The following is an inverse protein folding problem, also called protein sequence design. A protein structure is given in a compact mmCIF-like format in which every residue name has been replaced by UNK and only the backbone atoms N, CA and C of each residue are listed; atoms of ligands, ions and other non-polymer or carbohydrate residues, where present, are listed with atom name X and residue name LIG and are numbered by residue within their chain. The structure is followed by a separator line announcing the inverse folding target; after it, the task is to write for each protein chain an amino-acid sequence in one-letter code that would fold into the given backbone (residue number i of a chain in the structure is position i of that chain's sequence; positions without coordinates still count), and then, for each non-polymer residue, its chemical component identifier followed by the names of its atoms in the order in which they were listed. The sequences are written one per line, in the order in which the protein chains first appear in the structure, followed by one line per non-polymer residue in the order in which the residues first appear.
data_IF_894521596240
#
_entry.id   IF_894521596240
#
_cell.length_a   1.000
_cell.length_b   1.000
_cell.length_c   1.000
_cell.angle_alpha   90.00
_cell.angle_beta   90.00
_cell.angle_gamma   90.00
#
_symmetry.space_group_name_H-M   'P 1'
#
loop_
_entity.id
_entity.type
_entity.pdbx_description
1 polymer ?
#
# COMPACT_ATOMS: atom_id res chain seq x y z
N UNK A 1 -0.20 19.38 8.89
CA UNK A 1 -1.19 18.09 8.92
C UNK A 1 -1.11 17.67 8.17
N UNK A 2 -1.57 16.29 7.94
CA UNK A 2 -1.75 14.98 6.86
C UNK A 2 -3.56 15.67 6.27
N UNK A 3 -4.51 16.33 7.38
CA UNK A 3 -5.63 16.81 6.58
C UNK A 3 -5.07 18.07 5.27
N UNK A 4 -4.58 18.91 5.78
CA UNK A 4 -3.96 20.05 5.36
C UNK A 4 -3.27 19.43 3.69
N UNK A 5 -2.62 18.53 3.86
CA UNK A 5 -1.69 18.05 2.71
C UNK A 5 -2.44 17.40 1.98
N UNK A 6 -3.64 17.12 2.36
CA UNK A 6 -4.64 16.40 1.25
C UNK A 6 -5.56 16.88 0.43
N UNK A 7 -5.77 18.17 1.27
CA UNK A 7 -6.74 19.52 1.08
C UNK A 7 -5.98 20.18 -0.17
N UNK A 8 -4.63 20.19 0.10
CA UNK A 8 -3.21 20.96 -1.05
C UNK A 8 -3.40 19.87 -2.37
N UNK A 9 -3.56 18.60 -2.11
CA UNK A 9 -2.99 17.44 -3.33
C UNK A 9 -4.14 17.24 -3.89
N UNK A 10 -5.65 17.34 -3.24
CA UNK A 10 -7.01 17.27 -3.34
C UNK A 10 -7.24 18.35 -5.07
N UNK A 11 -6.87 19.80 -4.51
CA UNK A 11 -7.10 20.84 -4.94
C UNK A 11 -5.83 21.33 -6.53
N UNK A 12 -4.83 20.51 -6.17
CA UNK A 12 -3.47 20.77 -7.18
C UNK A 12 -3.39 19.35 -8.18
N UNK A 13 -3.61 18.49 -8.04
CA UNK A 13 -3.92 17.25 -8.84
C UNK A 13 -4.81 17.61 -10.22
N UNK A 14 -4.14 17.04 -10.91
CA UNK A 14 -4.75 17.34 -12.16
C UNK A 14 -5.91 16.09 -12.96
N UNK A 15 -6.42 15.97 -11.71
CA UNK A 15 -7.82 14.88 -12.54
C UNK A 15 -8.87 15.25 -13.43
N UNK A 16 -9.06 14.76 -14.17
CA UNK A 16 -10.58 15.35 -14.96
C UNK A 16 -11.95 14.91 -14.27
N UNK A 17 -13.08 15.81 -14.76
CA UNK A 17 -14.25 15.47 -13.94
C UNK A 17 -14.55 13.89 -14.43
N UNK A 18 -14.11 13.38 -15.28
CA UNK A 18 -14.72 12.22 -15.61
C UNK A 18 -14.18 11.02 -15.06
N UNK A 19 -12.63 11.10 -14.60
CA UNK A 19 -11.73 10.44 -13.78
C UNK A 19 -12.35 10.22 -12.30
N UNK A 20 -12.52 11.51 -12.01
CA UNK A 20 -13.20 12.09 -10.70
C UNK A 20 -14.96 11.38 -10.44
N UNK A 21 -15.62 11.16 -11.10
CA UNK A 21 -16.87 10.50 -10.86
C UNK A 21 -16.74 8.67 -11.12
N UNK A 22 -15.56 8.11 -11.97
CA UNK A 22 -15.45 6.63 -12.30
C UNK A 22 -14.40 6.45 -11.38
N UNK A 23 -13.42 6.80 -10.68
CA UNK A 23 -12.15 6.23 -9.85
C UNK A 23 -12.45 6.64 -8.43
N UNK A 24 -12.90 6.27 -7.56
CA UNK A 24 -13.11 6.26 -6.38
C UNK A 24 -11.05 5.94 -5.70
N UNK A 25 -11.53 7.03 -4.88
CA UNK A 25 -10.03 7.39 -3.96
C UNK A 25 -10.73 6.96 -2.23
N UNK A 26 -10.02 5.92 -1.92
CA UNK A 26 -9.93 5.68 -0.60
C UNK A 26 -10.07 6.70 0.43
N UNK A 27 -10.33 6.84 2.06
CA UNK A 27 -9.93 7.84 2.46
C UNK A 27 -8.38 7.75 2.63
N UNK A 28 -8.61 6.11 3.23
CA UNK A 28 -7.13 5.62 3.63
C UNK A 28 -5.87 5.65 2.62
N UNK A 29 -6.42 5.81 1.55
CA UNK A 29 -5.30 5.77 0.37
C UNK A 29 -4.76 7.38 -0.07
N UNK A 30 -5.80 8.48 0.05
CA UNK A 30 -5.05 9.86 0.27
C UNK A 30 -4.68 10.11 1.61
N UNK A 31 -4.78 9.29 3.24
CA UNK A 31 -4.09 9.86 4.29
C UNK A 31 -2.54 8.67 3.95
N UNK A 32 -2.44 7.28 3.44
CA UNK A 32 -1.61 6.95 2.93
C UNK A 32 -0.32 7.50 1.55
N UNK A 33 -0.86 8.52 0.93
CA UNK A 33 -0.40 9.24 -0.04
C UNK A 33 0.82 9.93 0.79
N UNK A 34 -0.13 10.71 1.82
CA UNK A 34 0.28 11.90 2.06
C UNK A 34 1.14 11.20 3.37
N UNK A 35 1.42 10.10 3.99
CA UNK A 35 2.06 9.34 4.70
C UNK A 35 3.93 9.24 4.10
N UNK A 36 3.73 8.80 3.03
CA UNK A 36 4.83 8.58 1.86
C UNK A 36 5.54 9.82 1.72
N UNK A 37 4.93 10.79 2.01
CA UNK A 37 5.77 12.14 1.86
C UNK A 37 6.50 12.36 3.21
N UNK A 38 5.30 12.31 3.84
CA UNK A 38 6.00 12.76 5.65
C UNK A 38 7.17 11.87 6.19
N UNK A 39 7.22 10.85 5.61
CA UNK A 39 8.00 9.53 5.71
C UNK A 39 9.56 10.18 5.29
N UNK A 40 9.49 9.97 3.60
CA UNK A 40 10.39 10.36 2.73
C UNK A 40 11.02 11.96 3.58
N UNK A 41 10.48 12.84 3.97
CA UNK A 41 11.31 14.00 5.30
C UNK A 41 11.88 13.61 6.04
N UNK A 42 11.34 12.19 6.81
CA UNK A 42 12.02 11.66 7.94
C UNK A 42 13.60 10.37 7.57
N UNK A 43 13.23 10.44 6.51
CA UNK A 43 14.00 9.01 5.92
C UNK A 43 15.45 9.40 5.64
N UNK A 44 16.28 8.52 6.39
CA UNK A 44 17.76 8.44 6.28
C UNK A 44 18.76 8.32 5.21
N UNK A 45 18.24 8.60 3.97
CA UNK A 45 18.41 8.04 2.63
C UNK A 45 17.65 9.58 1.95
N UNK A 46 17.47 10.57 2.55
CA UNK A 46 17.13 11.71 1.95
C UNK A 46 17.34 12.93 2.29
N UNK A 47 18.22 13.49 1.02
CA UNK A 47 18.80 14.79 1.60
C UNK A 47 17.84 16.08 2.47
N UNK A 48 18.35 15.98 3.68
CA UNK A 48 16.88 16.54 4.83
C UNK A 48 16.94 18.55 4.12
N UNK A 49 18.37 18.66 4.01
CA UNK A 49 18.41 20.12 2.92
C UNK A 49 17.91 20.75 2.10
N UNK A 50 17.83 19.64 1.08
CA UNK A 50 17.04 19.66 -0.64
C UNK A 50 15.73 19.30 0.08
N UNK A 51 15.22 18.78 1.04
CA UNK A 51 13.75 18.65 1.77
C UNK A 51 12.85 18.03 0.50
N UNK A 52 11.52 17.46 1.02
CA UNK A 52 10.93 16.88 -0.01
C UNK A 52 9.71 18.01 -0.50
N UNK A 53 9.43 18.25 -1.72
CA UNK A 53 8.51 18.76 -2.54
C UNK A 53 7.24 18.83 -2.33
N UNK A 54 6.30 19.30 -2.18
CA UNK A 54 4.86 19.40 -2.12
C UNK A 54 4.19 18.80 -3.69
N UNK A 55 5.15 18.64 -4.31
CA UNK A 55 4.59 18.42 -5.58
C UNK A 55 4.76 16.65 -5.83
N UNK A 56 5.53 16.06 -5.17
CA UNK A 56 5.58 14.62 -4.70
C UNK A 56 4.08 14.26 -4.64
N UNK A 57 3.06 14.60 -3.69
CA UNK A 57 2.42 14.17 -3.45
C UNK A 57 1.06 14.04 -4.55
N UNK A 58 1.11 15.42 -5.30
CA UNK A 58 0.27 15.86 -6.55
C UNK A 58 0.64 14.84 -7.53
N UNK A 59 2.17 14.69 -8.00
CA UNK A 59 2.17 13.56 -9.20
C UNK A 59 2.05 12.42 -8.50
N UNK A 60 2.20 12.02 -7.66
CA UNK A 60 1.70 10.82 -7.11
C UNK A 60 0.23 10.16 -6.91
N UNK A 61 -0.84 11.54 -6.82
CA UNK A 61 -2.02 11.48 -6.78
C UNK A 61 -1.84 11.09 -8.61
N UNK A 62 -1.87 11.89 -8.80
CA UNK A 62 -1.59 11.63 -11.07
C UNK A 62 -1.57 10.25 -11.40
N UNK A 63 -0.61 9.93 -10.88
CA UNK A 63 0.44 8.59 -11.25
C UNK A 63 -0.90 7.31 -10.76
N UNK A 64 -1.58 7.52 -9.48
CA UNK A 64 -2.48 6.31 -8.64
C UNK A 64 -3.90 6.51 -9.85
N UNK A 65 -4.28 7.85 -10.29
CA UNK A 65 -5.49 8.14 -11.03
C UNK A 65 -5.09 7.00 -12.27
N UNK A 66 -4.11 7.71 -12.65
CA UNK A 66 -3.82 6.97 -14.01
C UNK A 66 -3.55 5.33 -14.06
N UNK A 67 -3.19 5.03 -13.31
CA UNK A 67 -2.98 3.42 -13.25
C UNK A 67 -4.67 2.93 -13.01
N UNK A 68 -5.16 3.42 -11.93
CA UNK A 68 -6.71 3.27 -12.62
C UNK A 68 -7.54 2.89 -13.31
N UNK A 69 -6.88 4.48 -14.03
CA UNK A 69 -7.48 4.45 -15.54
C UNK A 69 -7.45 3.62 -16.56
N UNK A 70 -6.54 3.21 -16.42
CA UNK A 70 -5.79 1.83 -17.09
C UNK A 70 -6.63 0.92 -17.29
N UNK A 71 -6.71 0.43 -15.66
CA UNK A 71 -7.68 -0.83 -15.27
C UNK A 71 -8.91 -0.71 -16.04
N UNK A 72 -9.67 0.68 -15.60
CA UNK A 72 -10.61 0.75 -16.39
C UNK A 72 -10.88 0.75 -17.58
N UNK A 73 -9.30 0.93 -18.34
CA UNK A 73 -10.01 0.87 -19.86
C UNK A 73 -9.50 -0.77 -20.58
N UNK A 74 -8.91 -1.56 -19.55
CA UNK A 74 -9.00 -3.02 -19.56
C UNK A 74 -10.14 -4.17 -19.37
N UNK A 75 -10.65 -3.39 -18.49
CA UNK A 75 -11.74 -4.32 -17.56
C UNK A 75 -13.18 -3.91 -18.28
N UNK A 76 -12.62 -3.02 -19.08
CA UNK A 76 -14.28 -2.30 -19.80
C UNK A 76 -15.28 -2.08 -18.46
N UNK A 77 -14.63 -1.72 -17.42
CA UNK A 77 -15.62 -1.24 -16.46
C UNK A 77 -16.19 0.26 -16.07
N UNK A 78 -17.12 0.14 -15.94
CA UNK A 78 -17.62 2.10 -15.37
C UNK A 78 -17.32 2.85 -14.00
N UNK A 79 -16.53 2.14 -13.31
CA UNK A 79 -15.95 2.56 -11.81
C UNK A 79 -14.74 1.83 -11.58
N UNK A 80 -13.78 2.24 -10.46
CA UNK A 80 -12.93 1.23 -9.80
C UNK A 80 -12.23 2.38 -8.77
N UNK A 81 -11.60 1.36 -7.92
CA UNK A 81 -11.60 2.16 -6.73
C UNK A 81 -9.77 1.61 -6.83
N UNK A 82 -9.41 3.07 -6.01
CA UNK A 82 -7.83 2.99 -6.10
C UNK A 82 -7.25 2.09 -4.56
N UNK A 83 -6.26 0.85 -5.37
CA UNK A 83 -6.00 -0.14 -4.53
C UNK A 83 -4.73 -0.13 -3.64
N UNK A 84 -4.02 -0.48 -3.14
CA UNK A 84 -3.08 -0.18 -2.01
C UNK A 84 -2.45 -0.67 -2.65
N UNK A 85 -2.29 -2.01 -3.84
CA UNK A 85 -1.34 -2.43 -5.20
C UNK A 85 -1.12 -1.45 -6.26
N UNK A 86 -1.65 0.11 -6.03
CA UNK A 86 -1.62 0.71 -7.38
C UNK A 86 -0.42 1.70 -6.52
N UNK A 87 0.03 1.73 -5.64
CA UNK A 87 0.82 2.44 -4.89
C UNK A 87 2.19 2.50 -5.74
N UNK A 88 2.74 0.95 -6.23
CA UNK A 88 3.89 0.85 -6.78
C UNK A 88 4.20 1.82 -8.07
N UNK A 89 3.03 2.20 -8.60
CA UNK A 89 2.29 3.86 -9.77
C UNK A 89 3.51 4.68 -9.30
N UNK A 90 3.39 4.65 -8.13
CA UNK A 90 3.65 6.13 -7.61
C UNK A 90 5.29 6.51 -7.24
N UNK A 91 6.50 5.60 -7.52
CA UNK A 91 7.54 5.23 -7.58
C UNK A 91 8.39 6.58 -8.34
N UNK A 92 7.66 6.52 -9.51
CA UNK A 92 8.70 7.52 -10.42
C UNK A 92 8.12 9.03 -10.06
N UNK A 93 7.16 9.66 -9.30
CA UNK A 93 6.77 10.39 -8.45
C UNK A 93 7.68 10.52 -7.23
N UNK A 94 7.98 9.54 -6.81
CA UNK A 94 9.08 9.96 -5.76
C UNK A 94 10.16 9.84 -6.16
N UNK A 95 10.80 9.04 -7.11
CA UNK A 95 12.39 8.96 -7.09
C UNK A 95 12.91 10.66 -7.60
N UNK A 96 11.12 11.28 -8.78
CA UNK A 96 11.66 12.43 -9.49
C UNK A 96 11.31 13.57 -8.53
N UNK A 97 11.17 13.49 -6.75
CA UNK A 97 11.04 14.77 -6.45
C UNK A 97 11.48 14.37 -4.48
N UNK A 98 12.66 13.83 -4.76
CA UNK A 98 13.66 13.69 -3.66
C UNK A 98 14.83 13.47 -4.10
N UNK A 99 16.22 13.75 -3.26
CA UNK A 99 17.45 13.68 -3.61
C UNK A 99 17.76 13.27 -2.33
N UNK A 100 18.73 11.91 -2.51
CA UNK A 100 19.36 11.01 -2.39
C UNK A 100 20.68 11.75 -1.12
N UNK A 101 20.91 10.98 -0.28
CA UNK A 101 22.13 11.09 0.46
C UNK A 101 22.93 10.03 -0.08
N UNK A 102 24.36 9.81 -0.18
CA UNK A 102 25.18 8.81 -0.24
C UNK A 102 24.82 7.12 -0.29
N UNK A 103 23.99 6.68 1.10
CA UNK A 103 23.29 5.87 1.76
C UNK A 103 22.05 5.24 0.57
N UNK A 104 21.62 6.32 0.23
CA UNK A 104 20.19 6.15 -0.43
C UNK A 104 20.90 5.95 -2.04
N UNK A 105 21.63 6.50 -2.36
CA UNK A 105 22.32 6.10 -3.66
C UNK A 105 22.80 5.04 -3.91
N UNK A 106 23.37 4.58 -3.06
CA UNK A 106 24.18 2.62 -2.87
C UNK A 106 22.57 2.17 -2.73
N UNK A 107 21.32 1.81 -2.36
CA UNK A 107 20.53 1.02 -2.13
C UNK A 107 19.28 1.66 -3.82
N UNK A 108 19.86 2.57 -4.50
CA UNK A 108 18.93 2.73 -5.39
C UNK A 108 17.91 3.75 -5.24
N UNK A 109 17.66 4.40 -6.22
CA UNK A 109 16.24 5.34 -5.93
C UNK A 109 14.87 4.75 -6.11
N UNK A 110 15.07 3.65 -6.95
CA UNK A 110 13.17 2.99 -7.13
C UNK A 110 13.11 2.17 -5.61
N UNK A 111 14.33 1.09 -4.94
CA UNK A 111 14.66 0.87 -3.35
C UNK A 111 14.29 1.42 -2.58
N UNK A 112 14.58 2.84 -2.35
CA UNK A 112 14.64 3.82 -1.37
C UNK A 112 12.89 3.90 -1.55
N UNK A 113 12.16 4.48 -2.56
CA UNK A 113 10.99 4.58 -3.23
C UNK A 113 9.98 3.65 -2.48
N UNK A 114 10.39 2.34 -2.47
CA UNK A 114 9.74 1.31 -1.65
C UNK A 114 9.95 1.32 -0.28
N UNK A 115 11.04 1.74 -0.24
CA UNK A 115 11.38 1.62 1.42
C UNK A 115 10.49 2.71 2.25
N UNK A 116 10.05 3.68 1.55
CA UNK A 116 10.04 5.18 1.73
C UNK A 116 7.89 4.30 2.14
N UNK A 117 7.51 3.65 0.87
CA UNK A 117 5.95 2.76 0.90
C UNK A 117 5.89 1.93 2.00
N UNK A 118 6.26 1.42 2.03
CA UNK A 118 6.63 0.64 3.24
C UNK A 118 6.52 1.18 4.50
N UNK A 119 7.43 1.60 4.56
CA UNK A 119 7.68 2.71 6.37
C UNK A 119 6.23 3.40 6.06
N UNK A 120 5.51 4.34 5.21
CA UNK A 120 4.03 4.72 5.48
C UNK A 120 3.32 3.52 5.81
N UNK A 121 3.03 2.09 5.04
CA UNK A 121 2.16 1.11 4.83
C UNK A 121 1.91 0.83 6.97
N UNK A 122 3.80 0.92 6.76
CA UNK A 122 3.89 0.30 8.62
C UNK A 122 3.28 1.35 9.52
N UNK A 123 3.16 2.44 9.29
CA UNK A 123 2.74 3.49 10.17
C UNK A 123 1.35 3.62 10.32
N UNK A 124 0.93 3.50 8.86
CA UNK A 124 -1.10 3.59 9.00
C UNK A 124 -1.68 2.43 9.14
N UNK A 125 -0.68 1.32 9.52
CA UNK A 125 -1.04 -0.42 9.78
C UNK A 125 -1.36 -0.71 11.28
N UNK A 126 -0.57 0.15 12.33
CA UNK A 126 -0.09 0.32 13.09
C UNK A 126 -0.48 1.55 13.84
N UNK A 127 -1.52 2.26 13.02
CA UNK A 127 -3.15 3.67 14.03
C UNK A 127 -3.61 2.67 13.85
N UNK A 128 -4.36 1.89 13.08
CA UNK A 128 -5.62 1.14 12.90
C UNK A 128 -5.59 -0.12 13.49
N UNK A 129 -4.59 -1.01 13.34
CA UNK A 129 -4.41 -2.13 14.10
C UNK A 129 -3.81 -2.08 14.89
N UNK A 130 -3.75 -3.80 15.88
CA UNK A 130 -2.72 -3.77 17.03
C UNK A 130 -1.53 -3.93 16.41
N UNK A 131 -0.68 -3.61 17.54
CA UNK A 131 0.90 -3.52 16.95
C UNK A 131 1.53 -5.24 17.56
N UNK A 132 1.81 -5.91 16.19
CA UNK A 132 3.05 -7.08 16.36
C UNK A 132 3.50 -7.16 17.45
N UNK A 133 4.73 -6.67 17.42
CA UNK A 133 5.59 -6.62 18.55
C UNK A 133 5.16 -6.04 19.86
N UNK A 134 4.32 -6.04 20.64
CA UNK A 134 3.46 -5.43 21.70
C UNK A 134 2.83 -6.84 22.39
N UNK A 135 2.09 -7.81 20.93
CA UNK A 135 1.10 -8.79 21.31
C UNK A 135 2.56 -9.94 21.59
N UNK A 136 3.48 -10.17 20.64
CA UNK A 136 4.39 -11.21 20.57
C UNK A 136 4.82 -11.40 22.50
N UNK A 137 5.07 -10.06 22.74
CA UNK A 137 6.32 -9.99 24.27
C UNK A 137 5.12 -10.22 25.46
N UNK A 138 4.08 -10.44 24.80
CA UNK A 138 2.69 -10.92 25.91
C UNK A 138 2.73 -12.26 25.24
N UNK A 139 3.12 -13.21 24.87
CA UNK A 139 2.50 -14.85 24.84
C UNK A 139 0.65 -14.53 24.65
N UNK A 140 0.65 -13.77 24.09
CA UNK A 140 -0.75 -13.62 23.80
C UNK A 140 -1.04 -14.12 22.16
N UNK A 141 -2.17 -15.29 22.01
CA UNK A 141 -2.52 -15.34 20.60
C UNK A 141 -2.90 -13.79 19.80
N UNK A 142 -2.04 -13.57 18.72
CA UNK A 142 -2.41 -12.11 17.97
C UNK A 142 -3.43 -12.34 17.38
N UNK A 143 -4.44 -11.02 16.84
CA UNK A 143 -5.87 -11.19 15.85
C UNK A 143 -5.14 -11.88 14.31
N UNK A 144 -3.84 -12.14 14.02
CA UNK A 144 -3.37 -12.28 13.41
C UNK A 144 -2.77 -13.79 12.65
N UNK A 145 -2.80 -14.28 14.13
CA UNK A 145 -2.22 -15.91 14.39
C UNK A 145 -3.28 -16.96 13.26
N UNK A 146 -4.93 -17.04 13.16
CA UNK A 146 -5.19 -17.53 11.90
C UNK A 146 -5.45 -17.23 10.76
N UNK A 147 -4.60 -15.95 10.81
CA UNK A 147 -4.90 -15.57 9.10
C UNK A 147 -3.16 -15.47 8.74
N UNK A 148 -2.38 -15.53 9.40
CA UNK A 148 -0.55 -16.32 9.40
C UNK A 148 -0.72 -17.80 9.06
N UNK A 149 -1.73 -18.89 9.92
CA UNK A 149 -1.98 -20.22 9.54
C UNK A 149 -2.46 -20.00 8.54
N UNK A 150 -3.31 -19.41 7.90
CA UNK A 150 -4.20 -19.83 6.77
C UNK A 150 -3.25 -19.60 5.44
N UNK A 151 -1.95 -18.49 6.02
CA UNK A 151 -1.15 -18.76 4.38
C UNK A 151 0.08 -20.16 4.51
N UNK A 152 0.12 -20.30 5.51
CA UNK A 152 0.68 -22.12 5.67
C UNK A 152 0.42 -23.21 4.32
N UNK A 153 -0.95 -23.04 4.28
CA UNK A 153 -1.46 -23.53 3.46
C UNK A 153 -2.38 -22.97 1.60
N UNK A 154 -1.89 -22.21 1.80
CA UNK A 154 -3.06 -21.10 0.78
C UNK A 154 -1.78 -19.60 0.64
N UNK A 155 -2.20 -18.90 -0.92
CA UNK A 155 -1.55 -17.90 -1.35
C UNK A 155 -2.75 -17.31 -1.73
N UNK A 156 -2.48 -15.71 -1.97
CA UNK A 156 -3.30 -14.90 -2.84
C UNK A 156 -2.12 -13.89 -3.59
N UNK A 157 -3.05 -14.05 -5.20
CA UNK A 157 -2.70 -13.25 -5.90
C UNK A 157 -3.39 -12.13 -6.80
N UNK A 158 -3.12 -11.02 -6.52
CA UNK A 158 -4.01 -9.72 -6.71
C UNK A 158 -3.43 -9.32 -8.15
N UNK A 159 -4.42 -9.01 -9.61
CA UNK A 159 -4.19 -9.10 -10.48
C UNK A 159 -4.38 -7.53 -10.57
N UNK A 160 -3.20 -6.72 -11.01
CA UNK A 160 -3.88 -4.83 -11.27
C UNK A 160 -5.06 -5.19 -12.21
N UNK A 161 -5.33 -6.02 -13.28
CA UNK A 161 -6.50 -5.99 -14.22
C UNK A 161 -7.22 -6.42 -13.95
N UNK A 162 -7.72 -7.48 -12.69
CA UNK A 162 -9.29 -7.68 -11.89
C UNK A 162 -9.94 -6.86 -12.26
N UNK A 163 -11.39 -6.82 -12.31
CA UNK A 163 -12.30 -5.61 -11.76
C UNK A 163 -12.56 -5.83 -10.14
N UNK A 164 -13.35 -4.66 -9.90
CA UNK A 164 -13.08 -4.52 -8.05
C UNK A 164 -13.91 -5.86 -7.54
N UNK A 165 -14.78 -6.40 -8.20
CA UNK A 165 -15.96 -7.60 -7.64
C UNK A 165 -14.95 -8.78 -7.64
N UNK A 166 -14.10 -8.90 -8.79
CA UNK A 166 -13.47 -10.23 -8.57
C UNK A 166 -11.89 -10.17 -7.52
N UNK A 167 -11.37 -8.83 -7.51
CA UNK A 167 -10.56 -8.56 -6.74
C UNK A 167 -10.68 -8.21 -4.99
N UNK A 168 -11.96 -7.80 -4.99
CA UNK A 168 -12.69 -7.40 -3.83
C UNK A 168 -13.19 -9.27 -3.05
N UNK A 169 -13.63 -10.21 -3.95
CA UNK A 169 -14.15 -11.07 -3.99
C UNK A 169 -12.89 -12.76 -3.62
N UNK A 170 -11.72 -11.87 -4.12
CA UNK A 170 -9.97 -12.33 -3.99
C UNK A 170 -9.63 -12.44 -2.06
N UNK A 171 -10.15 -11.01 -1.91
CA UNK A 171 -9.85 -10.80 -0.25
C UNK A 171 -10.42 -11.35 0.48
N UNK A 172 -11.95 -10.72 0.12
CA UNK A 172 -13.18 -11.59 1.42
C UNK A 172 -13.30 -13.28 1.17
N UNK A 173 -12.92 -13.88 0.44
CA UNK A 173 -12.41 -15.32 0.13
C UNK A 173 -11.59 -15.54 1.59
N UNK A 174 -10.35 -14.70 2.30
CA UNK A 174 -9.55 -14.60 3.34
C UNK A 174 -10.49 -14.77 4.62
N UNK A 175 -10.79 -15.61 5.06
CA UNK A 175 -12.34 -15.32 6.20
C UNK A 175 -11.44 -15.12 7.20
N UNK A 176 -10.16 -15.74 8.24
CA UNK A 176 -9.04 -14.77 9.24
C UNK A 176 -8.91 -13.31 8.92
N UNK A 177 -8.90 -12.80 7.65
CA UNK A 177 -8.65 -11.45 6.68
C UNK A 177 -9.76 -10.22 7.34
N UNK A 178 -10.66 -10.91 7.11
CA UNK A 178 -12.21 -10.21 6.95
C UNK A 178 -12.40 -10.18 8.73
N UNK A 179 -12.97 -11.08 9.29
CA UNK A 179 -12.43 -11.12 10.88
C UNK A 179 -11.88 -9.98 11.44
N UNK A 180 -10.66 -10.27 11.13
CA UNK A 180 -9.62 -8.56 11.20
C UNK A 180 -10.30 -7.20 10.97
N UNK A 181 -10.96 -7.26 9.91
CA UNK A 181 -11.14 -6.23 9.54
C UNK A 181 -12.58 -5.65 10.29
N UNK A 182 -13.53 -6.56 10.24
CA UNK A 182 -14.80 -5.86 10.76
C UNK A 182 -14.48 -6.02 12.35
N UNK A 183 -13.68 -6.77 12.83
CA UNK A 183 -13.34 -6.42 14.30
C UNK A 183 -12.73 -4.59 14.37
N UNK A 184 -12.40 -4.18 13.66
CA UNK A 184 -11.02 -2.55 13.69
C UNK A 184 -12.01 -1.84 12.74
N UNK A 185 -12.56 -1.83 11.89
CA UNK A 185 -13.17 -1.10 11.01
C UNK A 185 -14.37 -0.68 10.59
N UNK A 186 -15.52 -1.46 11.31
CA UNK A 186 -16.69 -1.45 11.02
C UNK A 186 -17.71 0.09 10.50
N UNK A 187 -16.30 1.09 10.89
CA UNK A 187 -17.17 2.21 10.68
C UNK A 187 -16.87 2.53 9.60
N UNK A 188 -15.86 2.41 8.87
CA UNK A 188 -15.49 2.86 7.45
C UNK A 188 -15.93 2.27 6.38
N UNK A 189 -15.97 2.95 5.09
CA UNK A 189 -16.56 2.76 4.27
C UNK A 189 -16.46 1.40 3.27
N UNK A 190 -17.18 0.74 2.79
CA UNK A 190 -16.69 -0.59 2.10
C UNK A 190 -15.49 -0.26 0.96
N UNK A 191 -14.82 0.69 0.37
CA UNK A 191 -13.79 0.89 -0.27
C UNK A 191 -12.44 1.04 0.78
N UNK A 192 -12.78 1.71 2.38
CA UNK A 192 -12.11 1.98 2.83
C UNK A 192 -11.46 0.46 3.90
N UNK A 193 -12.57 -0.19 3.69
CA UNK A 193 -12.48 -1.58 4.10
C UNK A 193 -11.75 -2.75 3.36
N UNK A 194 -11.83 -3.17 2.27
CA UNK A 194 -10.92 -3.15 1.35
C UNK A 194 -9.77 -3.20 1.22
N UNK A 195 -9.39 -1.50 1.44
CA UNK A 195 -8.12 -0.45 1.22
C UNK A 195 -7.28 -1.46 2.71
N UNK A 196 -8.26 -1.70 3.98
CA UNK A 196 -7.58 -2.21 5.60
C UNK A 196 -7.23 -3.84 5.05
N UNK A 197 -7.79 -4.52 3.95
CA UNK A 197 -7.47 -6.43 3.90
C UNK A 197 -6.18 -5.95 3.16
N UNK A 198 -5.60 -4.93 2.24
CA UNK A 198 -4.47 -4.95 1.59
C UNK A 198 -3.71 -4.60 2.53
N UNK A 199 -3.93 -3.57 3.48
CA UNK A 199 -3.35 -2.72 4.21
C UNK A 199 -2.38 -3.65 5.22
N UNK A 200 -3.60 -4.88 5.98
CA UNK A 200 -2.74 -5.43 6.64
C UNK A 200 -2.09 -6.84 6.16
N UNK A 201 -2.40 -7.22 4.83
CA UNK A 201 -1.42 -8.23 4.06
C UNK A 201 0.14 -7.46 3.84
N UNK A 202 -0.28 -6.62 3.57
CA UNK A 202 1.30 -5.62 3.36
C UNK A 202 2.22 -5.03 4.35
N UNK A 203 1.09 -5.01 5.67
CA UNK A 203 1.74 -4.60 6.77
C UNK A 203 2.20 -5.91 7.72
N UNK A 204 1.83 -7.13 7.52
CA UNK A 204 2.25 -8.19 7.90
C UNK A 204 3.38 -8.74 6.96
N UNK A 205 3.64 -8.16 5.86
CA UNK A 205 5.01 -8.62 5.00
C UNK A 205 6.44 -7.48 5.70
N UNK A 206 5.56 -6.67 6.18
CA UNK A 206 6.53 -5.31 6.76
C UNK A 206 7.39 -5.75 7.56
N UNK A 207 6.21 -6.80 8.69
CA UNK A 207 6.48 -7.37 9.93
C UNK A 207 7.53 -8.89 9.77
N UNK A 208 7.56 -9.49 8.19
CA UNK A 208 8.55 -10.49 8.25
C UNK A 208 7.68 -11.69 8.84
N UNK A 209 6.27 -11.29 8.76
CA UNK A 209 5.54 -12.51 8.76
C UNK A 209 4.32 -13.22 7.79
N UNK A 210 4.62 -12.02 6.27
CA UNK A 210 4.16 -12.66 5.21
C UNK A 210 5.18 -12.49 4.46
N UNK A 211 5.28 -13.54 3.43
CA UNK A 211 6.30 -12.74 1.84
C UNK A 211 5.16 -12.03 1.14
N UNK A 212 5.74 -11.00 -0.08
CA UNK A 212 5.42 -10.67 -0.63
C UNK A 212 6.42 -10.58 -1.73
N UNK A 213 6.10 -11.15 -3.20
CA UNK A 213 6.36 -10.87 -4.06
C UNK A 213 5.54 -10.00 -5.24
N UNK A 214 6.27 -9.35 -6.52
CA UNK A 214 5.07 -8.54 -7.37
C UNK A 214 6.25 -8.82 -9.19
N UNK A 215 5.30 -9.23 -9.84
CA UNK A 215 5.69 -9.67 -11.06
C UNK A 215 4.80 -8.69 -11.86
N UNK A 216 4.89 -8.05 -13.29
CA UNK A 216 4.02 -7.17 -14.22
C UNK A 216 2.52 -7.47 -14.14
N UNK A 217 1.76 -8.37 -13.43
CA UNK A 217 0.55 -8.70 -14.05
C UNK A 217 -0.21 -8.78 -12.23
N UNK A 218 0.72 -8.86 -11.29
CA UNK A 218 0.22 -8.81 -10.14
C UNK A 218 0.77 -8.96 -9.10
N UNK A 219 0.52 -8.81 -7.50
CA UNK A 219 1.48 -8.94 -6.42
C UNK A 219 0.21 -10.12 -5.98
N UNK A 220 1.21 -11.09 -5.20
CA UNK A 220 1.21 -11.88 -4.60
C UNK A 220 1.81 -12.39 -3.13
N UNK A 221 0.74 -12.67 -2.30
CA UNK A 221 0.73 -12.65 -0.74
C UNK A 221 1.22 -13.93 -0.42
N UNK A 222 2.20 -14.77 0.26
CA UNK A 222 2.65 -15.98 0.50
C UNK A 222 3.12 -15.91 2.02
N UNK A 223 3.52 -17.68 2.51
CA UNK A 223 3.94 -17.73 3.87
C UNK A 223 4.93 -17.16 3.77
N UNK A 224 5.74 -16.68 5.03
CA UNK A 224 6.97 -16.15 5.18
C UNK A 224 8.04 -17.27 5.43
N UNK A 225 9.13 -17.36 4.18
CA UNK A 225 10.23 -18.55 4.15
C UNK A 225 10.26 -18.67 2.92
N UNK A 226 9.31 -18.69 1.85
CA UNK A 226 9.27 -19.45 0.70
C UNK A 226 10.10 -18.61 -0.03
N UNK A 227 10.50 -17.29 -0.13
CA UNK A 227 11.29 -16.39 -0.83
C UNK A 227 12.70 -16.71 -0.53
N UNK A 228 13.20 -16.72 0.95
CA UNK A 228 14.29 -17.10 1.60
C UNK A 228 14.93 -18.29 0.94
N UNK A 229 14.34 -19.28 0.30
CA UNK A 229 15.23 -20.72 -0.21
C UNK A 229 15.26 -20.18 -1.84
N UNK A 230 14.63 -19.29 -2.63
CA UNK A 230 14.75 -19.12 -3.81
C UNK A 230 16.28 -18.24 -3.89
N UNK A 231 15.96 -17.25 -2.84
CA UNK A 231 17.33 -16.11 -3.18
C UNK A 231 18.58 -16.84 -2.98
N UNK A 232 18.63 -17.60 -1.69
CA UNK A 232 20.18 -18.40 -1.53
C UNK A 232 20.57 -19.09 -2.63
N UNK A 233 19.72 -19.31 -3.85
CA UNK A 233 20.66 -20.26 -4.60
C UNK A 233 21.18 -19.88 -6.13
N UNK A 234 20.69 -18.19 -5.86
CA UNK A 234 21.50 -17.21 -6.80
C UNK A 234 22.26 -16.54 -6.27
#
# INVERSE_FOLDING_TARGET
SIALAREITAQEARVSKQDKESIIVPDLAKNLLEQVAFTARKSEYVDAKSGVSARLTISAMENLMAAAKLRLIETEASKTTIRLVDFMSIIPSITGKIELVYEGEQEGADEVAKILIDNAVMIQFGQLFPRISKLEKEGVKTPYTDLIQWFDTNFIELNYTDTDEEFFSSLKSIKPLVAIVEAHTHELSEEDQAFCMELILWGLTVHNKLDKSENNTAFKFDSAGINQYFNRNK
#
